data_IF_258396063964
#
_entry.id   IF_258396063964
#
_cell.length_a   1.000
_cell.length_b   1.000
_cell.length_c   1.000
_cell.angle_alpha   90.00
_cell.angle_beta   90.00
_cell.angle_gamma   90.00
#
_symmetry.space_group_name_H-M   'P 1'
#
loop_
_entity.id
_entity.type
_entity.pdbx_description
1 polymer ?
#
# COMPACT_ATOMS: atom_id res chain seq x y z
N UNK A 1 -1.89 31.44 -50.92
CA UNK A 1 -1.71 32.18 -49.29
C UNK A 1 -2.50 30.86 -48.73
N UNK A 2 -3.19 29.71 -48.84
CA UNK A 2 -4.28 29.03 -48.15
C UNK A 2 -2.71 27.71 -47.79
N UNK A 3 -2.72 27.38 -48.69
CA UNK A 3 -1.18 26.25 -48.69
C UNK A 3 -0.26 26.41 -47.75
N UNK A 4 0.28 27.84 -47.65
CA UNK A 4 1.19 28.12 -46.44
C UNK A 4 0.62 28.71 -45.08
N UNK A 5 -0.57 28.47 -45.28
CA UNK A 5 -1.11 28.64 -43.40
C UNK A 5 -1.32 27.24 -42.87
N UNK A 6 -1.83 26.23 -43.39
CA UNK A 6 -1.18 24.60 -43.20
C UNK A 6 0.07 24.29 -42.70
N UNK A 7 0.95 24.65 -43.80
CA UNK A 7 2.32 24.17 -43.08
C UNK A 7 2.61 25.12 -41.90
N UNK A 8 1.97 26.11 -41.51
CA UNK A 8 2.60 26.78 -40.39
C UNK A 8 2.57 26.12 -38.74
N UNK A 9 1.24 25.79 -39.51
CA UNK A 9 0.13 24.99 -38.53
C UNK A 9 1.08 23.24 -37.43
N UNK A 10 0.87 23.17 -38.79
CA UNK A 10 1.97 21.87 -38.86
C UNK A 10 3.36 21.75 -37.69
N UNK A 11 3.64 22.79 -38.48
CA UNK A 11 5.17 23.29 -37.64
C UNK A 11 5.09 23.88 -36.46
N UNK A 12 4.01 24.45 -35.96
CA UNK A 12 3.65 25.07 -34.62
C UNK A 12 3.32 23.27 -33.61
N UNK A 13 2.35 22.42 -33.70
CA UNK A 13 1.91 20.76 -33.58
C UNK A 13 3.32 20.46 -33.04
N UNK A 14 4.21 20.49 -34.04
CA UNK A 14 5.35 19.94 -34.22
C UNK A 14 6.66 20.30 -33.13
N UNK A 15 6.26 21.28 -33.03
CA UNK A 15 7.00 21.71 -31.70
C UNK A 15 6.51 22.19 -30.32
N UNK A 16 5.22 22.01 -29.95
CA UNK A 16 5.05 21.37 -28.70
C UNK A 16 4.86 20.15 -28.30
N UNK A 17 5.35 18.89 -28.71
CA UNK A 17 5.80 17.84 -28.55
C UNK A 17 6.91 17.72 -27.69
N UNK A 18 7.72 18.64 -27.86
CA UNK A 18 9.20 19.05 -26.59
C UNK A 18 9.09 18.98 -25.75
N UNK A 19 8.32 20.05 -25.05
CA UNK A 19 7.65 19.96 -23.84
C UNK A 19 6.90 18.62 -23.17
N UNK A 20 6.35 17.27 -24.10
CA UNK A 20 5.42 16.42 -23.07
C UNK A 20 6.87 15.88 -22.29
N UNK A 21 7.50 16.53 -21.39
CA UNK A 21 7.86 15.77 -20.03
C UNK A 21 6.91 14.66 -19.57
N UNK A 22 7.56 13.17 -20.50
CA UNK A 22 7.58 12.26 -19.42
C UNK A 22 7.34 12.38 -18.21
N UNK A 23 6.28 12.54 -17.28
CA UNK A 23 6.45 12.32 -15.88
C UNK A 23 7.29 11.21 -15.66
N UNK A 24 8.26 11.23 -14.98
CA UNK A 24 8.97 10.27 -14.56
C UNK A 24 8.64 10.10 -13.05
N UNK A 25 7.57 9.36 -12.61
CA UNK A 25 7.70 9.01 -11.46
C UNK A 25 8.47 8.36 -10.72
N UNK A 26 8.22 9.64 -10.08
CA UNK A 26 9.76 9.16 -8.30
C UNK A 26 9.02 8.57 -7.58
N UNK A 27 9.95 7.98 -6.48
CA UNK A 27 9.27 7.76 -5.23
C UNK A 27 10.01 8.83 -4.04
N UNK A 28 10.54 10.00 -4.76
CA UNK A 28 10.42 11.45 -4.20
C UNK A 28 9.55 11.90 -4.28
N UNK A 29 9.34 12.84 -3.02
CA UNK A 29 8.22 14.06 -3.32
C UNK A 29 7.75 14.64 -2.06
N UNK A 30 6.74 15.35 -1.68
CA UNK A 30 6.34 16.23 -0.50
C UNK A 30 4.91 15.68 -0.06
N UNK A 31 4.23 14.45 -0.65
CA UNK A 31 2.59 14.62 0.26
C UNK A 31 3.03 12.37 -0.22
N UNK A 32 2.69 11.93 0.77
CA UNK A 32 2.67 10.76 0.93
C UNK A 32 1.44 10.20 1.85
N UNK A 33 0.89 9.27 1.73
CA UNK A 33 0.02 8.26 3.07
C UNK A 33 0.08 7.34 2.97
N UNK A 34 0.01 6.38 4.04
CA UNK A 34 0.32 5.17 4.34
C UNK A 34 -1.15 4.87 5.26
N UNK A 35 -1.60 3.31 5.28
CA UNK A 35 -2.46 2.88 6.57
C UNK A 35 -1.46 2.19 7.56
N UNK A 36 -2.25 2.18 8.82
CA UNK A 36 -1.01 0.85 9.35
C UNK A 36 -1.63 -0.69 8.99
N UNK A 37 -1.52 -1.18 8.52
CA UNK A 37 -2.18 -2.43 7.89
C UNK A 37 -2.27 -3.83 8.54
N UNK A 38 -3.14 -4.52 8.30
CA UNK A 38 -3.24 -5.25 9.56
C UNK A 38 -2.33 -6.80 9.27
N UNK A 39 -1.80 -6.70 10.39
CA UNK A 39 -1.12 -7.33 11.26
C UNK A 39 -1.69 -8.58 12.25
N UNK A 40 -1.07 -9.81 12.15
CA UNK A 40 -1.49 -10.88 13.01
C UNK A 40 -1.93 -11.11 14.31
N UNK A 41 -0.77 -9.88 15.00
CA UNK A 41 -1.21 -9.68 16.49
C UNK A 41 -1.99 -8.63 16.38
N UNK A 42 -2.66 -8.15 15.82
CA UNK A 42 -3.83 -7.00 15.91
C UNK A 42 -5.65 -8.53 15.96
N UNK A 43 -5.15 -9.23 15.70
CA UNK A 43 -6.21 -10.60 15.58
C UNK A 43 -6.68 -11.28 16.91
N UNK A 44 -5.13 -11.26 18.08
CA UNK A 44 -5.52 -11.55 18.75
C UNK A 44 -5.33 -10.57 20.36
N UNK A 45 -5.25 -9.57 19.88
CA UNK A 45 -5.09 -7.78 20.70
C UNK A 45 -3.51 -8.24 21.38
N UNK A 46 -2.53 -9.09 21.08
CA UNK A 46 -1.07 -9.06 21.56
C UNK A 46 -0.46 -7.98 21.57
N UNK A 47 0.22 -7.12 21.68
CA UNK A 47 0.62 -5.76 21.53
C UNK A 47 1.64 -5.76 20.69
N UNK A 48 2.57 -7.07 20.63
CA UNK A 48 3.68 -7.19 20.03
C UNK A 48 4.36 -6.94 18.58
N UNK A 49 3.42 -5.85 18.40
CA UNK A 49 4.16 -5.20 16.60
C UNK A 49 4.17 -3.43 16.51
N UNK A 50 5.05 -3.16 15.71
CA UNK A 50 5.16 -1.64 15.97
C UNK A 50 5.24 -0.87 14.14
N UNK A 51 4.88 0.17 13.90
CA UNK A 51 4.62 0.76 12.69
C UNK A 51 5.66 2.32 13.50
N UNK A 52 6.69 2.33 12.07
CA UNK A 52 7.69 3.13 12.22
C UNK A 52 7.88 3.67 10.60
N UNK A 53 8.28 4.91 10.93
CA UNK A 53 8.15 5.60 9.10
C UNK A 53 9.76 5.68 9.42
N UNK A 54 10.29 5.91 8.05
CA UNK A 54 12.03 6.35 7.89
C UNK A 54 11.29 7.65 6.65
N UNK A 55 12.16 8.66 6.83
CA UNK A 55 12.49 9.59 5.97
C UNK A 55 14.04 10.07 5.84
N UNK A 56 14.12 9.75 4.31
CA UNK A 56 15.56 10.28 3.64
C UNK A 56 15.62 11.00 3.22
N UNK A 57 16.49 12.22 2.72
CA UNK A 57 16.41 13.49 2.32
C UNK A 57 17.63 14.49 1.71
N UNK A 58 17.83 14.46 0.58
CA UNK A 58 18.89 15.15 0.51
C UNK A 58 18.89 16.35 0.18
N UNK A 59 18.10 17.13 0.87
CA UNK A 59 17.69 18.68 1.55
C UNK A 59 17.71 18.55 3.11
N UNK A 60 18.09 19.55 3.69
CA UNK A 60 17.19 19.25 5.04
C UNK A 60 15.47 19.63 4.77
N UNK A 61 14.96 18.89 5.38
CA UNK A 61 13.73 18.87 5.64
C UNK A 61 12.77 18.73 6.61
N UNK A 62 11.63 19.69 6.57
CA UNK A 62 10.52 19.62 7.58
C UNK A 62 9.55 18.82 7.29
N UNK A 63 8.96 17.70 8.24
CA UNK A 63 8.09 16.46 8.22
C UNK A 63 7.14 16.21 8.81
N UNK A 64 5.69 16.61 8.44
CA UNK A 64 4.84 16.74 8.97
C UNK A 64 4.19 15.23 9.15
N UNK A 65 3.64 14.49 9.90
CA UNK A 65 3.25 13.34 10.21
C UNK A 65 1.88 13.42 10.99
N UNK A 66 0.44 13.18 10.28
CA UNK A 66 -0.80 13.02 10.97
C UNK A 66 -1.58 12.09 10.75
N UNK A 67 -2.27 11.60 12.17
CA UNK A 67 -3.60 11.10 11.39
C UNK A 67 -4.60 11.41 11.35
N UNK A 68 -4.77 11.60 9.96
CA UNK A 68 -5.72 12.34 9.49
C UNK A 68 -7.12 12.71 9.91
N UNK A 69 -7.85 13.91 10.56
CA UNK A 69 -9.07 13.82 10.69
C UNK A 69 -8.51 13.42 12.95
N UNK A 70 -7.62 13.80 13.11
CA UNK A 70 -7.62 13.57 14.30
C UNK A 70 -6.56 14.68 14.92
N UNK A 71 -6.29 14.98 16.34
CA UNK A 71 -5.42 16.11 17.12
C UNK A 71 -4.21 15.16 16.79
N UNK A 72 -3.45 14.34 16.47
CA UNK A 72 -2.41 13.68 16.46
C UNK A 72 -1.25 14.42 15.59
N UNK A 73 -0.55 15.12 15.43
CA UNK A 73 0.37 15.56 14.57
C UNK A 73 1.94 15.00 15.23
N UNK A 74 2.65 15.00 14.51
CA UNK A 74 4.09 14.99 15.22
C UNK A 74 4.97 16.06 14.13
N UNK A 75 6.15 16.76 14.25
CA UNK A 75 7.35 17.23 13.38
C UNK A 75 8.57 16.46 13.48
N UNK A 76 9.26 16.56 12.32
CA UNK A 76 10.56 15.73 12.47
C UNK A 76 11.33 16.90 11.50
N UNK A 77 12.75 17.27 11.62
CA UNK A 77 13.54 18.02 11.03
C UNK A 77 14.79 16.53 10.31
N UNK A 78 14.42 16.46 9.38
CA UNK A 78 15.76 15.42 8.80
C UNK A 78 16.66 16.27 7.92
N UNK A 79 18.00 16.03 8.76
CA UNK A 79 18.97 16.75 7.91
C UNK A 79 19.65 16.33 6.94
N UNK A 80 20.17 17.30 6.13
CA UNK A 80 20.87 16.88 4.54
C UNK A 80 21.88 15.94 4.40
N UNK A 81 21.21 14.80 3.31
CA UNK A 81 22.28 13.50 3.29
C UNK A 81 21.72 12.41 4.12
N UNK A 82 20.96 12.38 5.19
CA UNK A 82 20.63 11.43 6.35
C UNK A 82 19.24 10.75 6.02
N UNK A 83 18.87 10.03 6.62
CA UNK A 83 17.88 9.75 6.90
C UNK A 83 17.39 9.34 8.87
N UNK A 84 16.01 9.21 8.63
CA UNK A 84 15.71 9.52 10.15
C UNK A 84 14.32 8.51 10.44
N UNK A 85 13.83 7.70 12.16
CA UNK A 85 12.88 7.28 11.83
C UNK A 85 11.57 7.80 12.97
N UNK A 86 10.67 8.14 12.44
CA UNK A 86 9.79 8.22 13.41
C UNK A 86 9.94 7.71 14.67
N UNK A 87 8.50 8.29 15.36
CA UNK A 87 8.37 7.75 16.87
C UNK A 87 7.17 6.29 16.13
N UNK A 88 6.97 5.48 17.22
CA UNK A 88 6.28 4.65 16.79
C UNK A 88 4.61 4.79 16.64
N UNK A 89 4.06 4.75 15.35
CA UNK A 89 2.85 5.17 16.09
C UNK A 89 1.30 4.33 17.14
N UNK A 90 0.88 5.43 17.21
CA UNK A 90 0.14 5.16 18.58
C UNK A 90 -0.98 3.87 18.42
N UNK A 91 -1.14 2.96 19.43
CA UNK A 91 -1.84 2.10 18.82
C UNK A 91 -2.69 2.14 20.56
N UNK A 92 -3.82 1.83 20.17
CA UNK A 92 -4.96 0.99 21.67
C UNK A 92 -5.58 2.36 22.00
N UNK A 93 -5.05 3.70 21.30
CA UNK A 93 -5.32 4.76 22.15
C UNK A 93 -6.90 5.69 21.15
N UNK A 94 -7.72 5.68 21.60
CA UNK A 94 -9.11 6.12 21.23
C UNK A 94 -8.91 7.59 20.96
N UNK A 95 -9.57 7.29 19.34
CA UNK A 95 -9.20 9.06 18.33
C UNK A 95 -7.94 8.92 18.10
N UNK A 96 -7.21 8.04 18.17
CA UNK A 96 -5.68 8.22 17.96
C UNK A 96 -5.21 6.97 17.07
N UNK A 97 -5.42 6.27 17.66
CA UNK A 97 -5.10 4.48 16.88
C UNK A 97 -5.46 4.66 15.34
N UNK A 98 -4.51 4.38 14.37
CA UNK A 98 -4.61 4.41 13.34
C UNK A 98 -4.08 2.61 12.64
N UNK A 99 -4.31 1.75 13.14
CA UNK A 99 -4.74 0.50 12.88
C UNK A 99 -5.72 0.26 12.17
N UNK A 100 -5.64 -0.62 10.87
CA UNK A 100 -6.70 -0.92 10.19
C UNK A 100 -7.52 -2.38 10.92
N UNK A 101 -7.79 -2.29 11.85
CA UNK A 101 -8.50 -3.19 12.53
C UNK A 101 -9.74 -2.50 13.17
N UNK A 102 -10.81 -3.34 13.80
CA UNK A 102 -12.01 -2.90 14.70
C UNK A 102 -11.96 -3.23 15.51
N UNK A 103 -11.79 -2.78 16.94
CA UNK A 103 -11.89 -2.96 18.30
C UNK A 103 -12.74 -4.07 18.64
N UNK A 104 -12.32 -5.06 19.76
CA UNK A 104 -13.30 -5.72 20.15
C UNK A 104 -13.36 -7.30 19.36
N UNK A 105 -12.30 -7.77 18.75
CA UNK A 105 -12.09 -8.87 18.22
C UNK A 105 -11.26 -9.74 18.46
N UNK A 106 -12.51 -10.98 19.21
CA UNK A 106 -11.73 -12.16 19.18
C UNK A 106 -11.34 -12.98 18.42
N UNK A 107 -10.73 -13.75 17.80
CA UNK A 107 -9.85 -14.39 16.97
C UNK A 107 -10.42 -15.82 17.12
N UNK A 108 -11.11 -16.23 18.23
CA UNK A 108 -11.27 -17.39 18.36
C UNK A 108 -13.18 -17.66 18.88
N UNK A 109 -14.10 -18.40 17.95
CA UNK A 109 -14.07 -18.54 17.10
C UNK A 109 -15.31 -18.35 16.50
N UNK A 110 -15.62 -16.64 16.96
CA UNK A 110 -17.18 -16.36 17.10
C UNK A 110 -17.22 -15.09 15.64
N UNK A 111 -17.81 -15.37 14.80
CA UNK A 111 -18.36 -14.14 13.99
C UNK A 111 -17.22 -13.64 13.40
N UNK A 112 -17.31 -13.31 12.12
CA UNK A 112 -16.06 -12.07 11.28
C UNK A 112 -16.05 -11.02 11.24
N UNK A 113 -15.52 -10.98 12.61
CA UNK A 113 -15.61 -9.36 12.80
C UNK A 113 -14.01 -8.49 12.49
N UNK A 114 -13.64 -7.58 12.06
CA UNK A 114 -12.95 -6.45 12.45
C UNK A 114 -11.82 -6.74 11.13
N UNK A 115 -11.42 -5.55 10.24
CA UNK A 115 -9.40 -5.49 9.48
C UNK A 115 -10.18 -5.68 8.04
N UNK A 116 -11.91 -5.86 7.78
CA UNK A 116 -12.42 -5.88 6.39
C UNK A 116 -13.88 -4.24 6.75
N UNK A 117 -13.09 -3.19 5.70
CA UNK A 117 -14.63 -2.52 6.10
C UNK A 117 -13.73 -0.86 5.35
N UNK A 118 -14.51 0.07 6.21
CA UNK A 118 -14.36 1.70 5.67
C UNK A 118 -13.77 1.38 7.21
N UNK A 119 -12.77 2.21 7.15
CA UNK A 119 -12.10 3.26 8.02
C UNK A 119 -11.96 4.71 7.94
N UNK A 120 -12.30 5.31 8.84
CA UNK A 120 -12.35 6.91 9.00
C UNK A 120 -11.22 7.02 9.86
N UNK A 121 -10.38 8.37 9.79
CA UNK A 121 -9.69 8.50 10.93
C UNK A 121 -8.35 7.90 11.34
N UNK A 122 -8.16 6.76 10.24
CA UNK A 122 -7.02 5.99 10.52
C UNK A 122 -5.96 6.20 9.69
N UNK A 123 -5.90 6.91 8.32
CA UNK A 123 -4.69 7.10 7.49
C UNK A 123 -3.49 7.83 8.11
N UNK A 124 -2.83 7.75 7.66
CA UNK A 124 -1.53 8.25 8.03
C UNK A 124 -1.04 8.97 6.82
N UNK A 125 -0.89 10.61 7.14
CA UNK A 125 -1.01 11.66 6.38
C UNK A 125 0.86 12.40 6.60
N UNK A 126 1.68 12.02 5.53
CA UNK A 126 2.82 12.44 5.70
C UNK A 126 3.36 13.85 4.48
N UNK A 127 3.69 15.27 5.48
CA UNK A 127 3.91 15.99 4.22
C UNK A 127 5.48 16.85 4.60
N UNK A 128 6.02 17.14 3.48
CA UNK A 128 7.55 17.55 3.85
C UNK A 128 7.51 18.94 2.89
N UNK A 129 8.26 19.69 3.38
CA UNK A 129 8.46 21.41 2.48
C UNK A 129 9.44 21.33 1.51
N UNK A 130 10.15 20.39 1.40
CA UNK A 130 11.14 19.93 0.43
C UNK A 130 11.05 18.22 -0.16
N UNK A 131 11.12 17.63 -1.12
CA UNK A 131 11.09 16.50 -1.60
C UNK A 131 11.99 15.39 -0.81
N UNK A 132 11.01 14.56 -0.33
CA UNK A 132 11.81 13.28 0.64
C UNK A 132 11.37 11.73 0.11
N UNK A 133 12.23 10.80 0.41
CA UNK A 133 11.76 9.58 -0.13
C UNK A 133 11.32 8.85 1.56
N UNK A 134 10.19 8.43 1.32
CA UNK A 134 9.37 8.10 2.66
C UNK A 134 9.08 6.52 2.85
N UNK A 135 9.47 5.40 4.04
CA UNK A 135 9.07 4.52 3.92
C UNK A 135 7.83 4.04 4.98
N UNK A 136 7.10 2.92 4.96
CA UNK A 136 6.72 2.50 6.25
C UNK A 136 7.13 1.00 6.78
N UNK A 137 7.19 0.80 7.68
CA UNK A 137 7.83 -0.70 8.41
C UNK A 137 6.81 -0.68 9.32
N UNK A 138 6.24 -2.26 9.49
CA UNK A 138 5.40 -2.57 10.39
C UNK A 138 6.21 -3.73 10.56
N UNK A 139 6.63 -4.34 11.96
CA UNK A 139 7.49 -5.45 12.48
C UNK A 139 6.75 -6.04 14.29
N UNK A 140 7.22 -7.14 14.42
CA UNK A 140 7.16 -7.79 15.23
C UNK A 140 7.70 -8.75 16.11
N UNK A 141 7.16 -9.69 16.86
CA UNK A 141 8.29 -10.88 17.25
C UNK A 141 8.49 -11.82 15.94
N UNK A 142 9.70 -12.14 15.27
CA UNK A 142 10.16 -12.31 14.56
C UNK A 142 8.94 -11.99 12.98
N UNK A 143 8.84 -11.08 13.03
CA UNK A 143 7.78 -10.80 11.90
C UNK A 143 8.03 -9.27 11.12
N UNK A 144 8.25 -8.80 9.93
CA UNK A 144 8.83 -7.35 9.38
C UNK A 144 8.51 -7.36 8.11
N UNK A 145 8.01 -6.39 7.68
CA UNK A 145 7.19 -5.99 6.18
C UNK A 145 7.49 -4.43 6.14
N UNK A 146 8.08 -4.08 5.12
CA UNK A 146 8.64 -2.62 4.93
C UNK A 146 8.41 -2.33 3.20
N UNK A 147 7.27 -1.10 3.10
CA UNK A 147 7.13 -0.92 1.86
C UNK A 147 7.91 0.60 1.41
N UNK A 148 8.52 1.47 0.57
CA UNK A 148 8.59 2.41 0.14
C UNK A 148 7.24 2.88 -0.56
N UNK A 149 7.28 4.17 0.08
CA UNK A 149 5.63 5.29 -0.21
C UNK A 149 6.03 5.96 -1.62
N UNK A 150 4.76 5.72 -2.33
CA UNK A 150 5.04 6.65 -3.43
C UNK A 150 4.13 8.03 -3.19
N UNK A 151 4.76 9.09 -4.18
CA UNK A 151 4.24 10.52 -3.10
C UNK A 151 2.51 10.67 -4.21
N UNK A 152 1.86 11.34 -3.74
CA UNK A 152 0.25 11.40 -4.25
C UNK A 152 0.61 11.28 -5.89
N UNK A 153 1.18 12.22 -5.96
CA UNK A 153 1.58 12.48 -7.38
C UNK A 153 1.84 11.40 -8.42
N UNK A 154 2.34 10.20 -8.00
CA UNK A 154 2.46 9.24 -8.83
C UNK A 154 1.37 8.04 -8.77
N UNK A 155 -0.17 8.49 -7.80
CA UNK A 155 -0.96 7.38 -8.10
C UNK A 155 -1.64 7.75 -9.54
N UNK A 156 -2.66 6.72 -9.56
CA UNK A 156 -3.18 6.41 -10.87
C UNK A 156 -4.49 5.48 -10.22
N UNK A 157 -5.37 4.94 -11.32
CA UNK A 157 -6.80 4.95 -11.45
C UNK A 157 -7.00 3.65 -11.59
N UNK A 158 -5.71 2.84 -11.79
CA UNK A 158 -6.17 1.08 -11.90
C UNK A 158 -4.74 0.28 -11.42
N UNK A 159 -5.25 -0.43 -10.83
CA UNK A 159 -4.48 -1.73 -10.15
C UNK A 159 -4.83 -3.05 -9.71
N UNK A 160 -3.74 -3.86 -9.99
CA UNK A 160 -3.66 -5.23 -9.85
C UNK A 160 -2.86 -5.58 -8.42
N UNK A 161 -3.81 -6.32 -7.75
CA UNK A 161 -2.78 -6.86 -6.00
C UNK A 161 -1.50 -7.40 -6.87
N UNK A 162 -0.47 -7.40 -5.94
CA UNK A 162 0.23 -8.71 -6.07
C UNK A 162 0.87 -9.26 -4.31
N UNK A 163 0.13 -9.36 -4.01
CA UNK A 163 0.08 -10.08 -2.47
C UNK A 163 1.08 -11.50 -2.38
N UNK A 164 1.49 -11.43 -1.24
CA UNK A 164 2.21 -12.52 -0.65
C UNK A 164 1.96 -13.80 0.03
N UNK A 165 2.27 -15.33 -0.75
CA UNK A 165 1.68 -16.02 -0.34
C UNK A 165 0.75 -16.11 0.85
N UNK A 166 -0.52 -16.16 1.09
CA UNK A 166 -0.82 -16.19 2.65
C UNK A 166 -0.72 -18.24 3.40
N UNK A 167 0.31 -18.10 4.12
CA UNK A 167 0.56 -19.45 4.53
C UNK A 167 1.10 -19.35 6.09
N UNK A 168 0.71 -19.45 6.99
CA UNK A 168 0.68 -19.41 8.69
C UNK A 168 0.12 -19.63 9.50
N UNK A 169 -0.89 -19.19 9.90
CA UNK A 169 -1.95 -19.70 11.03
C UNK A 169 -3.16 -18.95 10.97
N UNK A 170 -4.08 -19.43 11.77
CA UNK A 170 -5.27 -19.67 11.98
C UNK A 170 -5.72 -17.59 11.45
N UNK A 171 -4.85 -17.15 12.13
CA UNK A 171 -5.24 -15.35 12.12
C UNK A 171 -4.41 -14.91 11.60
N UNK A 172 -4.06 -15.45 10.06
CA UNK A 172 -3.28 -14.85 8.99
C UNK A 172 -4.10 -14.75 8.03
N UNK A 173 -4.02 -13.40 7.26
CA UNK A 173 -4.71 -13.04 6.36
C UNK A 173 -4.02 -12.50 5.39
N UNK A 174 -4.50 -12.66 4.22
CA UNK A 174 -3.98 -12.02 2.79
C UNK A 174 -5.16 -10.43 2.87
N UNK A 175 -4.76 -9.58 2.84
CA UNK A 175 -5.41 -8.49 2.79
C UNK A 175 -5.15 -7.08 1.63
N UNK A 176 -5.93 -5.90 1.32
CA UNK A 176 -5.21 -4.97 0.66
C UNK A 176 -6.04 -3.90 0.80
N UNK A 177 -5.88 -2.79 0.77
CA UNK A 177 -6.65 -1.60 1.02
C UNK A 177 -6.35 -0.17 0.09
N UNK A 178 -7.50 1.03 -0.17
CA UNK A 178 -7.31 1.80 -0.65
C UNK A 178 -8.07 3.09 0.09
N UNK A 179 -6.59 4.16 -0.14
CA UNK A 179 -6.67 5.13 0.75
C UNK A 179 -7.35 6.50 -0.48
N UNK A 180 -8.24 7.27 -0.29
CA UNK A 180 -8.61 8.25 -0.87
C UNK A 180 -7.73 10.15 -0.33
N UNK A 181 -7.55 10.35 -1.54
CA UNK A 181 -7.14 11.72 -1.19
C UNK A 181 -7.99 13.03 -1.29
N UNK A 182 -9.25 12.85 -1.78
CA UNK A 182 -10.27 13.66 -2.74
C UNK A 182 -11.36 12.71 -1.87
N UNK A 183 -12.59 13.92 -1.71
CA UNK A 183 -13.91 13.66 -1.32
C UNK A 183 -14.57 12.85 -2.76
N UNK A 184 -15.94 12.08 -1.74
CA UNK A 184 -16.60 11.55 -3.39
C UNK A 184 -15.77 10.51 -4.60
N UNK A 185 -14.25 9.85 -3.90
CA UNK A 185 -13.87 8.98 -4.76
C UNK A 185 -14.48 8.02 -4.73
N UNK A 186 -15.12 7.25 -5.90
CA UNK A 186 -15.53 6.48 -6.08
C UNK A 186 -14.73 5.22 -6.61
N UNK A 187 -14.74 4.13 -5.87
CA UNK A 187 -13.56 2.80 -6.45
C UNK A 187 -14.93 1.81 -6.69
N UNK A 188 -14.48 1.00 -7.71
CA UNK A 188 -14.46 -0.59 -7.76
C UNK A 188 -13.64 -1.19 -7.45
N UNK A 189 -13.91 -2.41 -6.64
CA UNK A 189 -12.87 -3.25 -6.63
C UNK A 189 -13.58 -5.03 -6.53
N UNK A 190 -12.75 -5.53 -7.42
CA UNK A 190 -12.90 -6.92 -7.47
C UNK A 190 -12.51 -7.85 -7.03
N UNK A 191 -12.40 -8.64 -6.42
CA UNK A 191 -11.55 -9.23 -4.90
C UNK A 191 -11.29 -11.08 -5.99
N UNK A 192 -10.30 -11.41 -5.87
CA UNK A 192 -10.16 -13.01 -6.47
C UNK A 192 -10.75 -13.72 -5.72
N UNK A 193 -10.96 -13.36 -4.41
CA UNK A 193 -11.21 -14.64 -3.49
C UNK A 193 -12.73 -13.92 -2.99
N UNK A 194 -13.60 -15.16 -1.71
CA UNK A 194 -14.30 -14.60 -1.10
C UNK A 194 -13.85 -13.86 -0.21
N UNK A 195 -14.56 -12.64 0.42
CA UNK A 195 -13.78 -11.15 1.31
C UNK A 195 -14.05 -11.97 3.17
N UNK A 196 -13.65 -11.18 3.99
CA UNK A 196 -13.95 -11.92 4.81
C UNK A 196 -15.19 -11.11 5.43
N UNK A 197 -15.92 -9.91 4.84
CA UNK A 197 -17.00 -9.97 4.45
C UNK A 197 -18.00 -10.19 3.84
N UNK A 198 -17.46 -11.48 3.03
CA UNK A 198 -18.73 -11.98 2.05
C UNK A 198 -18.71 -11.54 1.00
N UNK A 199 -17.80 -10.77 0.01
CA UNK A 199 -17.77 -10.33 -0.88
C UNK A 199 -17.62 -11.42 -1.79
N UNK A 200 -18.54 -11.17 -2.62
CA UNK A 200 -18.03 -12.45 -3.67
C UNK A 200 -17.17 -12.58 -4.55
N UNK A 201 -16.34 -13.62 -4.24
CA UNK A 201 -14.82 -14.12 -5.41
C UNK A 201 -14.94 -13.35 -7.01
N UNK A 202 -14.31 -12.88 -7.60
CA UNK A 202 -14.96 -11.95 -9.08
C UNK A 202 -15.96 -11.09 -8.98
N UNK A 203 -16.58 -11.04 -8.43
CA UNK A 203 -18.03 -9.75 -8.39
C UNK A 203 -17.15 -8.51 -7.99
N UNK A 204 -17.51 -7.51 -8.89
CA UNK A 204 -16.96 -6.25 -8.54
C UNK A 204 -17.92 -5.75 -7.54
N UNK A 205 -17.69 -4.95 -6.42
CA UNK A 205 -18.57 -3.93 -5.92
C UNK A 205 -17.95 -2.59 -5.86
N UNK A 206 -18.49 -1.99 -5.77
CA UNK A 206 -18.04 -0.40 -5.24
C UNK A 206 -18.33 0.48 -4.18
N UNK A 207 -17.09 0.98 -3.82
CA UNK A 207 -17.31 1.83 -2.33
C UNK A 207 -17.09 3.37 -2.90
N UNK A 208 -17.58 4.08 -2.03
CA UNK A 208 -17.26 5.69 -2.13
C UNK A 208 -16.64 6.14 -0.51
N UNK A 209 -15.01 6.79 -1.13
CA UNK A 209 -14.14 7.37 -0.03
C UNK A 209 -14.01 8.91 -0.06
N UNK A 210 -14.42 9.03 1.30
CA UNK A 210 -13.83 10.78 1.75
C UNK A 210 -12.24 10.65 1.56
N UNK A 211 -11.87 12.27 1.38
CA UNK A 211 -10.62 12.45 2.18
C UNK A 211 -9.77 11.75 3.22
N UNK A 212 -9.02 11.18 2.96
CA UNK A 212 -8.10 10.32 4.14
C UNK A 212 -8.63 9.10 4.94
N UNK A 213 -10.30 8.41 4.29
CA UNK A 213 -10.65 7.23 4.31
C UNK A 213 -9.63 6.06 3.85
N UNK A 214 -9.85 5.40 4.37
CA UNK A 214 -9.47 3.70 3.82
C UNK A 214 -10.99 2.92 3.44
N UNK A 215 -10.34 1.80 2.67
CA UNK A 215 -11.11 0.80 2.62
C UNK A 215 -10.36 -0.63 2.58
N UNK A 216 -10.18 -1.32 3.90
CA UNK A 216 -9.33 -2.75 3.34
C UNK A 216 -10.72 -3.79 3.51
N UNK A 217 -9.77 -4.86 2.23
CA UNK A 217 -10.38 -5.85 2.33
C UNK A 217 -9.49 -6.97 2.93
N UNK A 218 -10.31 -8.14 3.01
CA UNK A 218 -9.02 -8.93 3.31
C UNK A 218 -9.78 -10.66 2.78
N UNK A 219 -9.23 -12.00 2.59
CA UNK A 219 -9.48 -12.79 2.12
C UNK A 219 -9.96 -13.50 3.34
N UNK A 220 -11.27 -13.82 3.28
CA UNK A 220 -11.95 -15.05 4.21
C UNK A 220 -11.92 -16.65 3.06
N UNK A 221 -12.35 -17.45 4.00
CA UNK A 221 -12.75 -17.27 5.56
C UNK A 221 -12.06 -17.26 6.73
N UNK A 222 -12.14 -17.73 7.62
CA UNK A 222 -11.24 -17.47 8.84
C UNK A 222 -11.01 -18.96 9.18
N UNK A 223 -10.31 -19.38 10.09
CA UNK A 223 -9.94 -20.48 11.00
C UNK A 223 -9.75 -21.46 9.91
N UNK A 224 -8.98 -22.82 10.45
CA UNK A 224 -8.78 -23.92 9.80
C UNK A 224 -6.99 -23.76 9.82
N UNK A 225 -6.52 -24.69 8.98
CA UNK A 225 -5.04 -24.39 9.41
C UNK A 225 -4.28 -23.67 7.92
N UNK A 226 -2.76 -23.61 8.19
CA UNK A 226 -2.06 -22.44 8.05
C UNK A 226 -2.37 -21.89 6.32
N UNK A 227 -2.48 -22.82 5.53
CA UNK A 227 -2.68 -22.51 4.33
C UNK A 227 -4.46 -21.71 4.39
N UNK A 228 -3.98 -20.08 3.69
CA UNK A 228 -5.24 -19.45 3.33
C UNK A 228 -5.26 -18.88 1.95
N UNK A 229 -6.63 -18.61 1.50
CA UNK A 229 -6.65 -18.07 0.28
C UNK A 229 -5.95 -16.83 -0.02
N UNK A 230 -5.57 -16.16 -0.83
CA UNK A 230 -4.44 -14.85 -1.36
C UNK A 230 -5.33 -14.19 -2.02
N UNK A 231 -5.06 -12.59 -2.41
CA UNK A 231 -5.52 -12.08 -2.91
C UNK A 231 -5.02 -11.74 -3.96
N UNK A 232 -3.82 -12.01 -4.42
CA UNK A 232 -3.40 -11.24 -6.02
C UNK A 232 -4.32 -11.67 -7.09
N UNK A 233 -3.83 -10.50 -8.00
CA UNK A 233 -5.06 -10.60 -9.22
C UNK A 233 -6.12 -9.71 -8.88
N UNK A 234 -6.67 -9.59 -7.78
CA UNK A 234 -7.68 -8.25 -7.23
C UNK A 234 -7.55 -7.03 -7.94
N UNK A 235 -8.30 -6.57 -8.63
CA UNK A 235 -8.41 -5.79 -9.38
C UNK A 235 -9.11 -4.11 -8.86
N UNK A 236 -8.41 -3.61 -8.55
CA UNK A 236 -8.83 -2.18 -8.02
C UNK A 236 -8.93 -1.03 -9.53
N UNK A 237 -9.90 -0.08 -9.29
CA UNK A 237 -10.26 0.98 -10.59
C UNK A 237 -10.80 2.20 -9.46
N UNK A 238 -10.31 3.20 -9.56
CA UNK A 238 -11.09 4.39 -9.93
C UNK A 238 -11.81 4.61 -10.76
N UNK A 239 -12.99 5.11 -10.48
CA UNK A 239 -14.34 5.49 -11.54
C UNK A 239 -14.82 6.67 -11.27
N UNK A 240 -15.21 7.13 -12.37
CA UNK A 240 -16.22 8.71 -11.89
C UNK A 240 -17.13 8.10 -11.12
N UNK A 241 -17.29 9.55 -10.19
CA UNK A 241 -18.32 9.63 -9.42
C UNK A 241 -19.84 10.87 -9.83
N UNK A 242 -20.78 10.88 -9.30
CA UNK A 242 -21.84 10.97 -9.79
C UNK A 242 -21.71 12.65 -10.74
N UNK A 243 -20.65 13.24 -10.18
CA UNK A 243 -19.93 14.66 -11.08
C UNK A 243 -19.40 14.47 -11.82
N UNK A 244 -18.85 13.09 -12.71
CA UNK A 244 -18.27 13.05 -13.73
C UNK A 244 -16.59 12.90 -12.93
N UNK A 245 -16.26 13.24 -12.23
CA UNK A 245 -15.08 13.48 -11.57
C UNK A 245 -14.54 11.70 -11.03
N UNK A 246 -13.11 11.55 -11.78
CA UNK A 246 -12.36 10.05 -11.65
C UNK A 246 -11.61 10.74 -10.44
N UNK A 247 -10.62 10.54 -9.46
CA UNK A 247 -9.67 10.64 -8.57
C UNK A 247 -8.50 9.72 -8.69
N UNK A 248 -7.32 10.09 -8.81
CA UNK A 248 -6.04 8.86 -8.47
C UNK A 248 -6.51 8.40 -6.68
N UNK A 249 -6.20 7.31 -6.72
CA UNK A 249 -5.94 6.63 -5.42
C UNK A 249 -4.96 5.75 -5.01
N UNK A 250 -4.09 5.84 -3.48
CA UNK A 250 -3.38 5.02 -2.96
C UNK A 250 -3.61 3.18 -3.25
N UNK A 251 -2.96 2.16 -3.67
CA UNK A 251 -3.63 1.06 -3.17
C UNK A 251 -2.39 0.05 -2.54
N UNK A 252 -2.46 -0.18 -1.42
CA UNK A 252 -1.59 -1.49 -0.54
C UNK A 252 -1.86 -3.10 -1.04
N UNK A 253 -0.92 -3.65 -0.66
CA UNK A 253 -1.53 -5.14 -0.75
C UNK A 253 -0.32 -5.77 0.18
N UNK A 254 -0.84 -6.57 0.51
CA UNK A 254 -0.03 -7.03 1.75
C UNK A 254 -0.39 -8.67 2.69
N UNK A 255 -0.02 -9.43 3.34
CA UNK A 255 -0.02 -10.35 4.59
C UNK A 255 -0.03 -10.32 5.87
N UNK A 256 -0.81 -10.45 6.71
CA UNK A 256 -1.03 -10.12 8.18
C UNK A 256 0.41 -10.72 9.10
N UNK A 257 0.78 -11.78 8.01
CA UNK A 257 1.97 -12.94 8.17
C UNK A 257 1.94 -14.54 7.67
N UNK A 258 3.28 -14.57 6.84
CA UNK A 258 3.32 -15.14 6.13
C UNK A 258 4.85 -15.56 6.14
N UNK A 259 4.62 -17.44 6.13
CA UNK A 259 5.87 -18.10 5.52
C UNK A 259 6.56 -18.09 4.22
N UNK A 260 8.07 -17.53 4.31
CA UNK A 260 8.92 -17.60 3.35
C UNK A 260 8.45 -19.10 1.46
N UNK A 261 7.53 -18.73 0.65
CA UNK A 261 7.53 -19.78 -0.58
C UNK A 261 8.59 -20.79 -0.65
N UNK A 262 9.65 -20.01 -0.62
CA UNK A 262 11.28 -20.69 -0.57
C UNK A 262 11.79 -21.30 0.70
N UNK A 263 11.55 -22.58 0.80
CA UNK A 263 12.20 -23.46 2.00
C UNK A 263 13.66 -23.06 2.17
N UNK A 264 13.80 -21.80 3.45
CA UNK A 264 15.10 -21.12 3.72
C UNK A 264 15.39 -21.37 5.15
N UNK A 265 14.74 -22.72 5.35
CA UNK A 265 15.01 -23.04 7.08
C UNK A 265 14.16 -23.29 8.10
N UNK A 266 14.18 -22.94 9.00
CA UNK A 266 13.31 -22.90 10.22
C UNK A 266 13.04 -21.49 10.89
N UNK A 267 12.00 -21.00 10.91
CA UNK A 267 12.16 -19.15 11.71
C UNK A 267 10.80 -18.44 11.43
N UNK A 268 10.61 -17.38 11.75
CA UNK A 268 9.43 -16.55 12.06
C UNK A 268 8.89 -16.53 10.64
N UNK A 269 7.71 -15.82 10.82
CA UNK A 269 6.88 -15.63 8.83
C UNK A 269 7.05 -13.80 9.23
N UNK A 270 7.07 -13.57 7.77
CA UNK A 270 6.85 -11.93 7.57
C UNK A 270 5.78 -11.20 7.24
N UNK A 271 5.47 -10.21 7.54
CA UNK A 271 4.22 -9.48 7.70
C UNK A 271 4.25 -8.54 6.60
N UNK A 272 4.18 -9.02 5.21
CA UNK A 272 4.29 -8.14 3.82
C UNK A 272 3.22 -7.18 3.54
N UNK A 273 3.87 -5.90 3.32
CA UNK A 273 3.12 -4.66 3.05
C UNK A 273 3.87 -3.88 1.68
N UNK A 274 3.14 -4.03 1.14
CA UNK A 274 3.35 -3.30 -0.44
C UNK A 274 2.55 -2.21 -0.70
N UNK A 275 2.66 -0.68 -1.08
CA UNK A 275 2.17 0.07 -1.91
C UNK A 275 2.00 -0.38 -3.64
N UNK A 276 1.09 -1.02 -3.74
CA UNK A 276 1.21 -1.11 -5.16
C UNK A 276 0.86 -0.48 -6.49
N UNK A 277 2.03 -0.30 -7.42
CA UNK A 277 2.45 0.46 -8.52
C UNK A 277 0.55 0.48 -9.60
N UNK A 278 0.38 1.88 -9.98
CA UNK A 278 -0.29 1.64 -10.70
C UNK A 278 -0.19 1.03 -11.79
N UNK A 279 -1.17 0.60 -12.95
CA UNK A 279 -0.80 -0.43 -13.59
C UNK A 279 0.13 0.48 -15.00
N UNK A 280 -0.25 2.06 -15.33
CA UNK A 280 0.52 2.40 -16.22
C UNK A 280 1.91 2.69 -15.56
N UNK A 281 2.83 2.44 -14.60
CA UNK A 281 4.04 2.55 -13.86
C UNK A 281 4.47 1.19 -14.51
N UNK A 282 4.05 0.09 -14.92
CA UNK A 282 4.30 -1.00 -15.14
C UNK A 282 5.42 -1.16 -16.09
N UNK A 283 6.52 -1.85 -15.75
CA UNK A 283 7.88 -2.23 -17.10
C UNK A 283 7.51 -3.39 -17.53
N UNK A 284 7.92 -3.90 -18.84
CA UNK A 284 7.73 -5.12 -19.41
C UNK A 284 9.14 -5.89 -19.58
N UNK A 285 10.10 -5.56 -18.64
CA UNK A 285 11.24 -5.76 -18.18
C UNK A 285 11.92 -5.97 -17.02
N UNK A 286 12.40 -6.73 -16.34
CA UNK A 286 12.73 -7.15 -15.06
C UNK A 286 13.92 -7.54 -15.01
N UNK A 287 15.25 -6.54 -14.43
CA UNK A 287 16.36 -7.15 -13.74
C UNK A 287 16.29 -7.56 -12.64
N UNK A 288 16.84 -8.74 -12.84
CA UNK A 288 16.95 -9.75 -11.48
C UNK A 288 18.31 -10.32 -11.01
N UNK A 289 19.11 -10.43 -9.75
CA UNK A 289 20.20 -10.71 -9.87
C UNK A 289 20.39 -11.67 -7.82
N UNK A 290 20.51 -12.99 -8.06
CA UNK A 290 20.66 -13.29 -6.79
C UNK A 290 21.15 -12.32 -5.33
N UNK A 291 19.96 -12.49 -4.68
CA UNK A 291 20.79 -12.33 -2.90
C UNK A 291 22.05 -13.25 -2.47
N UNK A 292 22.41 -12.31 -2.27
CA UNK A 292 23.56 -13.01 -1.24
C UNK A 292 23.30 -13.56 0.55
N UNK A 293 23.67 -14.18 0.91
CA UNK A 293 23.05 -14.92 2.24
C UNK A 293 23.58 -14.25 3.12
N UNK A 294 22.96 -13.96 4.28
CA UNK A 294 22.96 -12.70 5.37
C UNK A 294 24.65 -13.26 6.23
N UNK A 295 24.77 -14.90 5.85
CA UNK A 295 25.49 -15.16 6.85
C UNK A 295 27.42 -15.39 6.05
N UNK A 296 27.31 -15.24 4.65
CA UNK A 296 28.28 -15.62 3.44
C UNK A 296 27.58 -14.36 2.25
N UNK A 297 28.37 -13.29 1.94
CA UNK A 297 28.37 -12.66 0.84
C UNK A 297 28.31 -13.46 -0.44
N UNK A 298 29.56 -13.90 -0.50
CA UNK A 298 29.60 -15.30 -1.65
C UNK A 298 28.37 -16.26 -1.92
N UNK A 299 27.84 -16.65 -1.33
CA UNK A 299 26.74 -17.57 -1.36
C UNK A 299 25.63 -16.72 -1.95
N UNK A 300 25.09 -17.17 -2.55
CA UNK A 300 23.81 -16.85 -3.52
C UNK A 300 22.38 -17.59 -2.55
N UNK A 301 21.28 -16.97 -2.33
CA UNK A 301 20.09 -17.03 -2.15
C UNK A 301 19.46 -17.90 -3.37
N UNK A 302 18.12 -18.22 -3.53
CA UNK A 302 17.48 -18.67 -4.25
C UNK A 302 16.32 -17.74 -3.90
N UNK A 303 15.96 -16.91 -5.24
CA UNK A 303 14.80 -16.00 -5.28
C UNK A 303 13.70 -16.52 -6.31
N UNK A 304 12.54 -16.24 -5.12
CA UNK A 304 10.81 -16.61 -5.95
C UNK A 304 10.23 -14.76 -6.79
N UNK A 305 9.93 -15.30 -7.61
CA UNK A 305 9.34 -13.79 -8.14
C UNK A 305 7.81 -14.11 -8.72
N UNK A 306 7.41 -13.25 -8.78
CA UNK A 306 5.81 -13.40 -8.52
C UNK A 306 5.66 -11.81 -9.84
N UNK A 307 4.97 -12.14 -11.20
CA UNK A 307 5.07 -11.97 -12.12
C UNK A 307 3.56 -11.14 -12.23
N UNK A 308 2.94 -9.70 -12.25
CA UNK A 308 1.77 -9.96 -12.26
C UNK A 308 1.82 -9.23 -14.16
N UNK A 309 0.40 -9.83 -14.99
CA UNK A 309 -0.12 -8.96 -15.96
C UNK A 309 -1.30 -8.10 -16.16
N UNK A 310 -1.45 -7.33 -16.99
CA UNK A 310 -2.51 -6.56 -16.72
C UNK A 310 -3.73 -7.06 -17.08
N UNK A 311 -3.56 -8.45 -17.60
CA UNK A 311 -4.89 -8.87 -18.67
C UNK A 311 -4.60 -10.46 -18.09
N UNK A 312 -4.39 -10.93 -17.01
CA UNK A 312 -4.02 -12.72 -16.80
C UNK A 312 -5.42 -13.47 -17.52
#
# INVERSE_FOLDING_TARGET
>A
MKKYRSYFLLFFALLATWQAGAQNLSNRGTDFWAGFGHHQYMETGNPNYEMVLYFSAEQAANVTVRIEGTAWVRNYAVPAGTVIASEYMPKGVAGVDPRLISPNCGFIPVDPCGGEGLFSNKAIHITSDVPIVAYAHIFGDDASGATMLMPVETWGHSYVTLNSRQNYAGNCYSWAYVIAQHDNTVVEITPTQLTRAGKTANVPFTVTLNRGQIYQFMAGPQGGGSAKPELSGSKIKSIANAAGECYPVAVFAGSSRTSNPISCGSGGGDNDNQQCFPTQAWGKRYLTAPTSRSTIASAFMTNSYKIAVKDP
#
